data_IF_557138842978
#
_entry.id   IF_557138842978
#
_cell.length_a   1.000
_cell.length_b   1.000
_cell.length_c   1.000
_cell.angle_alpha   90.00
_cell.angle_beta   90.00
_cell.angle_gamma   90.00
#
_symmetry.space_group_name_H-M   'P 1'
#
loop_
_entity.id
_entity.type
_entity.pdbx_description
1 polymer ?
#
# COMPACT_ATOMS: atom_id res chain seq x y z
N UNK A 1 -16.30 -30.11 56.88
CA UNK A 1 -15.72 -29.29 58.47
C UNK A 1 -14.81 -27.75 58.01
N UNK A 2 -15.18 -26.64 57.64
CA UNK A 2 -15.87 -25.89 58.20
C UNK A 2 -15.24 -24.97 59.05
N UNK A 3 -15.76 -23.61 58.55
CA UNK A 3 -15.52 -22.07 59.34
C UNK A 3 -14.07 -21.37 58.68
N UNK A 4 -13.75 -20.25 58.63
CA UNK A 4 -14.77 -19.00 58.83
C UNK A 4 -14.12 -17.88 58.31
N UNK A 5 -14.65 -17.16 57.42
CA UNK A 5 -14.44 -15.90 56.64
C UNK A 5 -14.59 -15.07 57.39
N UNK A 6 -13.70 -13.70 57.12
CA UNK A 6 -13.53 -12.49 57.86
C UNK A 6 -13.34 -11.77 57.25
N UNK A 7 -14.12 -10.51 57.67
CA UNK A 7 -14.88 -9.45 56.38
C UNK A 7 -14.00 -8.09 56.13
N UNK A 8 -14.04 -7.83 54.58
CA UNK A 8 -13.25 -6.31 54.20
C UNK A 8 -14.07 -5.42 54.72
N UNK A 9 -13.11 -4.81 55.62
CA UNK A 9 -14.00 -3.13 55.63
C UNK A 9 -14.27 -2.18 54.53
N UNK A 10 -15.79 -1.18 54.89
CA UNK A 10 -15.73 -0.72 53.72
C UNK A 10 -15.99 0.92 54.26
N UNK A 11 -15.11 1.81 53.94
CA UNK A 11 -15.28 3.30 53.96
C UNK A 11 -15.11 3.78 52.34
N UNK A 12 -16.52 4.14 51.93
CA UNK A 12 -17.22 5.43 52.02
C UNK A 12 -15.77 6.55 52.27
N UNK A 13 -15.82 6.69 50.72
CA UNK A 13 -15.73 8.19 50.19
C UNK A 13 -16.81 8.86 49.45
N UNK A 14 -17.58 9.22 49.62
CA UNK A 14 -18.74 10.23 48.61
C UNK A 14 -18.24 11.62 48.54
N UNK A 15 -18.92 12.59 47.71
CA UNK A 15 -18.70 13.95 47.67
C UNK A 15 -17.37 14.14 46.89
N UNK A 16 -17.58 15.19 45.23
CA UNK A 16 -19.18 15.58 44.49
C UNK A 16 -18.88 15.74 43.56
N UNK A 17 -19.99 16.10 42.79
CA UNK A 17 -20.58 16.67 41.27
C UNK A 17 -20.56 18.58 41.77
N UNK A 18 -19.58 19.09 41.10
CA UNK A 18 -19.58 20.58 41.23
C UNK A 18 -19.91 21.27 39.34
N UNK A 19 -20.36 20.96 38.91
CA UNK A 19 -20.81 22.10 37.53
C UNK A 19 -20.02 23.67 37.98
N UNK A 20 -19.45 24.40 36.83
CA UNK A 20 -19.41 25.74 36.35
C UNK A 20 -18.34 25.46 35.38
N UNK A 21 -18.33 26.33 34.33
CA UNK A 21 -19.12 27.50 33.85
C UNK A 21 -18.65 27.98 32.43
N UNK A 22 -19.57 28.29 31.58
CA UNK A 22 -19.09 28.62 30.26
C UNK A 22 -18.14 29.69 30.08
N UNK A 23 -17.13 29.86 29.12
CA UNK A 23 -16.32 30.95 28.69
C UNK A 23 -15.78 30.52 27.41
N UNK A 24 -16.57 31.09 26.80
CA UNK A 24 -16.54 31.71 25.21
C UNK A 24 -15.97 32.70 25.37
N UNK A 25 -14.52 32.68 24.97
CA UNK A 25 -13.40 33.57 24.36
C UNK A 25 -14.11 33.73 23.28
N UNK A 26 -14.19 35.62 22.62
CA UNK A 26 -14.86 36.25 21.63
C UNK A 26 -13.40 36.14 20.85
N UNK A 27 -13.08 34.99 19.94
CA UNK A 27 -12.51 35.67 18.78
C UNK A 27 -12.90 36.64 18.17
N UNK A 28 -12.11 37.84 17.94
CA UNK A 28 -12.05 38.75 17.12
C UNK A 28 -11.34 38.68 15.70
N UNK A 29 -11.74 38.68 14.54
CA UNK A 29 -11.27 38.38 13.17
C UNK A 29 -10.64 39.50 13.06
N UNK A 30 -9.22 39.07 12.58
CA UNK A 30 -8.35 40.21 12.04
C UNK A 30 -8.74 40.77 10.60
N UNK A 31 -9.15 41.76 10.13
CA UNK A 31 -9.59 42.50 9.61
C UNK A 31 -8.99 42.53 7.90
N UNK A 32 -8.35 41.35 7.68
CA UNK A 32 -7.16 41.86 6.89
C UNK A 32 -7.77 40.87 5.40
N UNK A 33 -9.18 40.56 5.45
CA UNK A 33 -8.93 39.17 4.17
C UNK A 33 -10.51 39.96 3.34
N UNK A 34 -10.98 41.42 3.41
CA UNK A 34 -11.63 41.98 3.19
C UNK A 34 -11.60 42.37 1.31
N UNK A 35 -10.54 41.42 0.75
CA UNK A 35 -10.55 41.79 -0.79
C UNK A 35 -10.16 40.70 -1.71
N UNK A 36 -10.61 39.51 -1.51
CA UNK A 36 -10.86 38.94 -2.20
C UNK A 36 -12.26 38.23 -3.05
N UNK A 37 -12.40 39.03 -4.27
CA UNK A 37 -14.18 38.64 -4.51
C UNK A 37 -14.26 37.25 -4.66
N UNK A 38 -15.78 36.57 -5.37
CA UNK A 38 -16.02 35.31 -5.28
C UNK A 38 -14.82 34.77 -6.28
N UNK A 39 -13.88 33.70 -5.91
CA UNK A 39 -13.83 32.75 -6.50
C UNK A 39 -14.62 31.86 -6.91
N UNK A 40 -14.74 31.82 -8.39
CA UNK A 40 -15.33 30.83 -9.20
C UNK A 40 -14.77 29.37 -8.84
N UNK A 41 -15.89 28.74 -8.40
CA UNK A 41 -15.09 27.55 -8.07
C UNK A 41 -15.18 27.03 -9.98
N UNK A 42 -14.08 25.96 -9.98
CA UNK A 42 -13.35 25.56 -11.59
C UNK A 42 -14.77 24.77 -11.79
N UNK A 43 -15.78 25.06 -12.75
CA UNK A 43 -16.56 23.93 -13.38
C UNK A 43 -15.91 23.08 -13.06
N UNK A 44 -17.04 21.82 -12.63
CA UNK A 44 -16.37 20.14 -12.56
C UNK A 44 -15.70 19.65 -13.68
N UNK A 45 -14.51 19.75 -13.54
CA UNK A 45 -13.97 19.20 -14.65
C UNK A 45 -14.60 17.27 -14.23
N UNK A 46 -15.53 16.71 -15.11
CA UNK A 46 -16.26 15.26 -15.15
C UNK A 46 -14.69 14.61 -14.98
N UNK A 47 -15.19 13.60 -13.80
CA UNK A 47 -13.38 12.59 -13.54
C UNK A 47 -14.13 11.61 -14.32
N UNK A 48 -13.57 11.27 -15.36
CA UNK A 48 -13.37 10.54 -16.24
C UNK A 48 -13.20 9.00 -15.45
N UNK A 49 -14.20 8.10 -15.68
CA UNK A 49 -14.05 6.77 -14.31
C UNK A 49 -12.29 6.01 -14.43
N UNK A 50 -12.22 5.99 -13.31
CA UNK A 50 -11.20 5.66 -12.90
C UNK A 50 -11.03 4.01 -12.87
N UNK A 51 -11.19 3.78 -14.12
CA UNK A 51 -11.45 2.23 -14.89
C UNK A 51 -10.27 1.69 -15.22
N UNK A 52 -9.31 1.96 -15.37
CA UNK A 52 -8.03 1.82 -16.19
C UNK A 52 -7.36 0.34 -15.22
N UNK A 53 -7.37 0.39 -13.90
CA UNK A 53 -6.94 -0.23 -12.81
C UNK A 53 -6.98 -1.70 -13.29
N UNK A 54 -7.53 -2.45 -13.89
CA UNK A 54 -7.46 -4.08 -13.91
C UNK A 54 -7.40 -4.73 -15.31
N UNK A 55 -7.83 -3.86 -16.50
CA UNK A 55 -8.29 -4.36 -18.33
C UNK A 55 -6.58 -4.26 -18.93
N UNK A 56 -5.57 -3.57 -18.40
CA UNK A 56 -4.76 -3.71 -19.69
C UNK A 56 -3.10 -3.96 -18.84
N UNK A 57 -3.40 -4.52 -17.80
CA UNK A 57 -1.82 -4.92 -17.15
C UNK A 57 -1.18 -6.11 -17.38
N UNK A 58 -1.94 -7.09 -18.23
CA UNK A 58 -1.57 -8.24 -18.92
C UNK A 58 -1.18 -8.01 -20.38
N UNK A 59 -1.85 -6.81 -21.22
CA UNK A 59 -1.56 -6.50 -22.35
C UNK A 59 -0.24 -5.30 -22.20
N UNK A 60 -0.25 -4.68 -21.32
CA UNK A 60 0.59 -3.43 -21.29
C UNK A 60 1.99 -4.25 -21.13
N UNK A 61 1.93 -5.50 -19.46
CA UNK A 61 3.18 -6.24 -19.57
C UNK A 61 3.31 -6.94 -20.92
N UNK A 62 2.81 -7.30 -21.74
CA UNK A 62 3.06 -7.79 -22.53
C UNK A 62 3.68 -7.30 -23.93
N UNK A 63 3.13 -6.09 -23.90
CA UNK A 63 4.19 -5.39 -24.84
C UNK A 63 5.32 -4.96 -24.44
N UNK A 64 5.46 -4.56 -23.40
CA UNK A 64 6.97 -4.06 -22.55
C UNK A 64 7.79 -5.39 -22.45
N UNK A 65 6.81 -6.82 -22.43
CA UNK A 65 8.13 -7.77 -22.84
C UNK A 65 8.78 -7.79 -24.36
N UNK A 66 8.03 -7.75 -25.09
CA UNK A 66 7.93 -7.62 -26.64
C UNK A 66 8.94 -6.29 -26.80
N UNK A 67 8.45 -5.17 -26.52
CA UNK A 67 9.46 -4.40 -26.31
C UNK A 67 10.94 -4.39 -25.87
N UNK A 68 11.32 -5.22 -25.04
CA UNK A 68 12.12 -5.22 -23.87
C UNK A 68 13.50 -6.45 -25.05
N UNK A 69 12.29 -7.43 -25.15
CA UNK A 69 12.85 -8.24 -26.65
C UNK A 69 13.35 -7.89 -27.64
N UNK A 70 12.79 -6.50 -28.35
CA UNK A 70 12.98 -5.93 -29.72
C UNK A 70 14.09 -5.54 -29.28
N UNK A 71 14.55 -4.09 -27.94
CA UNK A 71 15.25 -3.93 -27.61
C UNK A 71 16.70 -4.05 -27.13
N UNK A 72 16.94 -5.71 -27.29
CA UNK A 72 17.62 -6.31 -26.69
C UNK A 72 18.62 -6.53 -25.41
N UNK A 73 16.95 -6.02 -24.22
CA UNK A 73 16.85 -5.83 -23.10
C UNK A 73 16.53 -7.37 -22.41
N UNK A 74 16.75 -7.65 -21.55
CA UNK A 74 16.50 -9.47 -20.97
C UNK A 74 16.29 -8.89 -19.39
N UNK A 75 15.76 -7.81 -19.20
CA UNK A 75 14.86 -7.52 -18.23
C UNK A 75 13.77 -6.31 -18.35
N UNK A 76 12.66 -5.86 -17.37
CA UNK A 76 11.52 -5.02 -17.38
C UNK A 76 11.12 -5.15 -16.03
N UNK A 77 10.87 -3.81 -15.66
CA UNK A 77 10.42 -3.50 -14.38
C UNK A 77 8.85 -3.36 -14.12
N UNK A 78 8.46 -3.70 -13.43
CA UNK A 78 7.23 -3.90 -13.04
C UNK A 78 6.83 -3.12 -11.55
N UNK A 79 6.04 -2.30 -11.21
CA UNK A 79 4.77 -2.17 -10.11
C UNK A 79 3.80 -2.57 -9.81
N UNK A 80 3.95 -3.58 -8.72
CA UNK A 80 2.96 -4.45 -8.75
C UNK A 80 1.58 -4.73 -8.89
N UNK A 81 0.96 -3.84 -7.93
CA UNK A 81 -0.10 -3.09 -7.75
C UNK A 81 0.05 -1.82 -6.57
N UNK A 82 -1.36 -1.31 -6.54
CA UNK A 82 -1.56 -0.45 -5.79
C UNK A 82 -3.57 -0.57 -4.79
N UNK A 83 -3.09 -0.71 -3.92
CA UNK A 83 -4.14 -0.64 -2.89
C UNK A 83 -4.82 0.79 -2.52
N UNK A 84 -6.35 0.73 -2.30
CA UNK A 84 -6.84 1.83 -2.32
C UNK A 84 -7.79 1.68 -1.41
N UNK A 85 -9.10 2.50 -0.80
CA UNK A 85 -10.54 2.35 -0.45
C UNK A 85 -11.44 1.84 -1.06
N UNK A 86 -11.09 1.89 -2.41
CA UNK A 86 -12.20 1.05 -3.48
C UNK A 86 -11.61 -0.37 -3.84
N UNK A 87 -10.49 -0.93 -3.87
CA UNK A 87 -9.76 -1.95 -3.85
C UNK A 87 -9.11 -2.61 -2.95
N UNK A 88 -9.88 -3.71 -2.37
CA UNK A 88 -8.86 -3.83 -0.86
C UNK A 88 -8.00 -4.81 -1.05
N UNK A 89 -6.60 -5.06 -0.55
CA UNK A 89 -5.35 -5.88 -0.71
C UNK A 89 -5.78 -7.08 -0.87
N UNK A 90 -6.60 -7.73 -0.67
CA UNK A 90 -6.72 -9.07 -0.89
C UNK A 90 -7.12 -9.15 -2.92
N UNK A 91 -7.65 -8.65 -2.59
CA UNK A 91 -8.33 -8.31 -4.50
C UNK A 91 -7.41 -7.44 -5.17
N UNK A 92 -6.66 -6.61 -4.98
CA UNK A 92 -5.23 -6.48 -5.74
C UNK A 92 -3.66 -7.75 -5.55
N UNK A 93 -3.64 -7.99 -4.87
CA UNK A 93 -3.04 -9.59 -4.41
C UNK A 93 -3.39 -11.04 -5.57
N UNK A 94 -4.80 -11.17 -5.60
CA UNK A 94 -5.13 -11.96 -5.91
C UNK A 94 -5.07 -12.14 -7.67
N UNK A 95 -5.23 -10.23 -7.88
CA UNK A 95 -5.36 -9.89 -9.56
C UNK A 95 -3.70 -9.51 -9.92
N UNK A 96 -3.01 -9.34 -9.03
CA UNK A 96 -1.15 -9.27 -9.48
C UNK A 96 -0.52 -10.48 -9.83
N UNK A 97 -1.11 -11.61 -8.81
CA UNK A 97 -0.80 -13.24 -8.95
C UNK A 97 -1.60 -13.91 -10.36
N UNK A 98 -2.97 -13.86 -10.26
CA UNK A 98 -3.44 -14.21 -11.36
C UNK A 98 -2.78 -13.44 -13.16
N UNK A 99 -2.95 -12.27 -13.19
CA UNK A 99 -1.95 -11.50 -13.79
C UNK A 99 -0.41 -12.28 -14.60
N UNK A 100 0.65 -11.78 -13.51
CA UNK A 100 2.29 -12.05 -13.74
C UNK A 100 2.40 -13.63 -13.83
N UNK A 101 1.31 -14.69 -13.38
CA UNK A 101 1.90 -16.13 -14.07
C UNK A 101 1.85 -16.71 -15.36
N UNK A 102 0.88 -16.13 -16.05
CA UNK A 102 0.81 -16.19 -17.73
C UNK A 102 2.06 -15.03 -17.98
N UNK A 103 2.02 -13.72 -17.32
CA UNK A 103 3.10 -13.16 -18.03
C UNK A 103 4.23 -13.07 -18.20
N UNK A 104 4.67 -14.08 -17.05
CA UNK A 104 6.18 -14.93 -16.22
C UNK A 104 6.21 -15.89 -17.64
N UNK A 105 5.51 -16.83 -17.79
CA UNK A 105 5.65 -17.97 -18.97
C UNK A 105 5.92 -17.33 -20.25
N UNK A 106 4.66 -15.79 -20.40
CA UNK A 106 5.42 -15.22 -22.40
C UNK A 106 6.73 -14.70 -22.01
N UNK A 107 7.52 -13.49 -20.66
CA UNK A 107 8.81 -13.32 -20.41
C UNK A 107 9.67 -14.45 -20.55
N UNK A 108 9.93 -15.73 -20.12
CA UNK A 108 10.06 -17.06 -20.11
C UNK A 108 10.55 -17.42 -21.69
N UNK A 109 9.28 -17.63 -22.41
CA UNK A 109 9.40 -17.59 -23.73
C UNK A 109 10.53 -16.16 -25.02
N UNK A 110 10.05 -14.88 -23.84
CA UNK A 110 10.88 -14.31 -24.68
C UNK A 110 12.19 -14.09 -24.21
N UNK A 111 12.86 -14.80 -23.56
CA UNK A 111 14.27 -14.88 -22.53
C UNK A 111 14.59 -13.41 -21.77
N UNK A 112 13.04 -12.92 -21.26
CA UNK A 112 12.99 -11.31 -20.45
C UNK A 112 12.90 -11.72 -19.24
N UNK A 113 13.16 -11.49 -17.85
CA UNK A 113 12.77 -11.27 -16.48
C UNK A 113 11.61 -10.14 -16.45
N UNK A 114 11.23 -10.52 -15.84
CA UNK A 114 10.20 -9.46 -14.60
C UNK A 114 10.66 -8.94 -13.09
N UNK A 115 10.70 -7.81 -13.05
CA UNK A 115 10.96 -7.23 -11.71
C UNK A 115 10.07 -6.79 -11.28
N UNK A 116 9.72 -7.30 -10.14
CA UNK A 116 8.72 -6.59 -9.51
C UNK A 116 9.60 -5.40 -8.11
N UNK A 117 9.27 -4.34 -8.21
CA UNK A 117 9.80 -3.73 -7.63
C UNK A 117 8.57 -3.32 -6.00
N UNK A 118 9.51 -3.04 -5.12
CA UNK A 118 8.94 -2.63 -3.85
C UNK A 118 8.92 -1.21 -3.51
N UNK A 119 7.81 -0.98 -4.06
CA UNK A 119 7.53 0.36 -3.79
C UNK A 119 6.16 0.71 -2.97
N UNK A 120 6.17 0.41 -1.41
CA UNK A 120 5.67 -0.09 -0.68
C UNK A 120 4.96 0.90 -0.29
N UNK A 121 5.63 2.04 0.45
CA UNK A 121 4.69 3.09 0.96
C UNK A 121 3.76 4.08 0.19
N UNK A 122 3.95 3.87 -0.97
CA UNK A 122 2.85 4.73 -1.68
C UNK A 122 2.06 3.64 -2.00
N UNK A 123 2.49 2.46 -2.24
CA UNK A 123 1.41 1.69 -3.09
C UNK A 123 0.33 0.97 -1.94
N UNK A 124 0.87 0.82 -0.76
CA UNK A 124 0.19 -0.04 0.08
C UNK A 124 -0.33 -1.38 0.18
N UNK A 125 0.97 -2.02 -0.65
CA UNK A 125 1.07 -3.29 -1.13
C UNK A 125 2.49 -3.84 -1.09
N UNK A 126 3.10 -5.24 -0.75
CA UNK A 126 3.69 -5.97 -0.37
C UNK A 126 4.63 -5.40 0.71
N UNK A 127 4.17 -4.81 2.18
CA UNK A 127 4.98 -4.02 2.92
C UNK A 127 5.89 -4.75 3.80
N UNK A 128 6.17 -6.11 3.52
CA UNK A 128 7.57 -6.33 3.90
C UNK A 128 8.38 -7.59 3.09
N UNK A 129 9.32 -7.93 3.75
CA UNK A 129 10.06 -8.52 2.25
C UNK A 129 9.93 -10.60 2.68
N UNK A 130 8.88 -10.54 3.81
CA UNK A 130 8.52 -11.71 3.89
C UNK A 130 7.71 -12.17 3.23
N UNK A 131 6.88 -11.00 2.93
CA UNK A 131 4.94 -11.23 2.25
C UNK A 131 5.54 -10.80 1.00
N UNK A 132 6.56 -10.02 -0.16
CA UNK A 132 6.99 -10.09 -1.09
C UNK A 132 7.65 -11.81 -1.28
N UNK A 133 8.60 -12.40 -0.19
CA UNK A 133 9.17 -13.15 -0.53
C UNK A 133 7.39 -14.65 -1.06
N UNK A 134 6.57 -14.27 -0.32
CA UNK A 134 5.53 -15.04 -0.46
C UNK A 134 4.63 -14.93 -1.66
N UNK A 135 4.35 -13.74 -2.12
CA UNK A 135 3.94 -13.55 -3.43
C UNK A 135 4.50 -14.22 -4.73
N UNK A 136 5.74 -13.85 -4.75
CA UNK A 136 7.09 -14.57 -5.54
C UNK A 136 6.31 -15.65 -5.44
N UNK A 137 6.41 -17.04 -4.34
CA UNK A 137 6.37 -17.81 -4.53
C UNK A 137 4.77 -18.46 -5.05
N UNK A 138 4.11 -17.50 -4.82
CA UNK A 138 2.48 -17.61 -4.99
C UNK A 138 1.83 -17.53 -7.11
N UNK A 139 2.83 -16.71 -6.99
CA UNK A 139 3.43 -16.04 -8.95
C UNK A 139 3.82 -17.43 -9.60
N UNK A 140 5.08 -17.91 -8.74
CA UNK A 140 5.60 -19.30 -9.27
C UNK A 140 5.86 -19.14 -10.47
N UNK A 141 6.94 -18.36 -11.18
CA UNK A 141 7.46 -18.06 -12.19
C UNK A 141 8.86 -17.85 -12.16
N UNK A 142 9.86 -19.11 -12.78
CA UNK A 142 11.41 -18.34 -12.23
C UNK A 142 11.63 -17.20 -13.11
N UNK A 143 10.81 -16.52 -14.57
CA UNK A 143 11.17 -15.49 -14.78
C UNK A 143 10.57 -14.20 -14.41
N UNK A 144 9.77 -14.55 -12.80
CA UNK A 144 9.62 -13.02 -12.32
C UNK A 144 9.92 -13.02 -11.38
N UNK A 145 10.85 -12.30 -10.52
CA UNK A 145 11.95 -12.10 -9.52
C UNK A 145 11.32 -10.65 -8.60
N UNK A 146 12.67 -9.84 -7.66
CA UNK A 146 12.16 -8.76 -6.93
C UNK A 146 13.47 -7.76 -8.16
N UNK A 147 12.74 -6.76 -8.58
CA UNK A 147 13.81 -5.51 -8.55
C UNK A 147 14.03 -4.60 -7.50
N UNK A 148 14.71 -4.79 -6.35
CA UNK A 148 15.09 -4.34 -5.43
C UNK A 148 15.71 -2.89 -5.27
N UNK A 149 14.27 -1.78 -4.68
CA UNK A 149 14.83 -0.67 -4.70
C UNK A 149 15.15 -0.50 -3.36
N UNK A 150 16.64 -0.20 -3.10
CA UNK A 150 17.06 0.57 -1.73
C UNK A 150 16.72 1.77 -1.16
N UNK A 151 16.19 2.38 -2.34
CA UNK A 151 15.39 3.61 -1.85
C UNK A 151 14.01 3.77 -1.16
N UNK A 152 13.57 2.50 -1.27
CA UNK A 152 12.04 2.39 -0.82
C UNK A 152 11.86 1.70 0.41
N UNK A 153 13.14 1.14 1.07
CA UNK A 153 13.16 0.70 2.15
C UNK A 153 13.26 1.15 3.75
N UNK A 154 13.24 2.57 3.33
CA UNK A 154 13.17 3.31 4.89
C UNK A 154 12.97 2.64 5.99
N UNK A 155 11.29 2.44 5.69
CA UNK A 155 10.18 2.36 6.68
C UNK A 155 10.37 1.05 6.91
N UNK A 156 10.63 0.09 5.92
CA UNK A 156 10.25 -1.82 5.67
C UNK A 156 11.64 -2.28 6.08
N UNK A 157 12.15 -1.93 6.48
CA UNK A 157 13.85 -3.01 6.98
C UNK A 157 15.05 -2.41 7.11
N UNK A 158 15.65 -2.89 6.53
CA UNK A 158 17.18 -2.84 6.25
C UNK A 158 17.45 -4.05 4.90
N UNK A 159 18.14 -3.72 4.20
CA UNK A 159 18.43 -3.58 2.56
C UNK A 159 19.05 -5.41 2.21
N UNK A 160 20.03 -5.30 3.25
CA UNK A 160 20.36 -6.55 3.32
C UNK A 160 19.63 -7.64 3.70
N UNK A 161 18.61 -7.70 4.78
CA UNK A 161 17.72 -8.58 5.31
C UNK A 161 17.23 -9.07 4.16
N UNK A 162 16.83 -8.00 2.96
CA UNK A 162 15.58 -8.06 1.83
C UNK A 162 16.48 -8.96 1.28
N UNK A 163 17.73 -8.77 1.22
CA UNK A 163 18.64 -9.69 0.11
C UNK A 163 18.69 -10.78 0.31
N UNK A 164 19.22 -11.12 1.79
CA UNK A 164 19.17 -12.74 1.98
C UNK A 164 17.55 -13.64 2.16
N UNK A 165 16.48 -12.75 2.55
CA UNK A 165 15.28 -13.48 2.46
C UNK A 165 15.26 -13.83 0.94
N UNK A 166 15.19 -12.91 -0.19
CA UNK A 166 14.85 -13.39 -1.56
C UNK A 166 16.08 -14.50 -2.20
N UNK A 167 16.91 -14.16 -1.67
CA UNK A 167 18.20 -14.81 -2.48
C UNK A 167 18.61 -14.71 -3.76
N UNK A 168 19.21 -15.95 -4.99
CA UNK A 168 19.25 -15.58 -5.80
C UNK A 168 17.83 -16.02 -6.67
N UNK A 169 17.06 -15.20 -7.53
CA UNK A 169 15.84 -15.11 -7.64
C UNK A 169 15.77 -14.09 -9.15
#
# INVERSE_FOLDING_TARGET
MGLRARPRSREEGRLRRDRAVAGRRRVVPDDHDRRRGPRLAPQGRERRPRGLQCLDWTALGLAAVWTARLLGSDAILVVAGLVTNEIPYNEVYQRCVDALRPLGETAARAGVKIGCENCNSEQRFLLSPREFWQFLNDVNSPAVGIHLDVGNIHDTGFAEQWIEIHGPR
#
